data_IF_097602487161
#
_entry.id   IF_097602487161
#
_cell.length_a   1.000
_cell.length_b   1.000
_cell.length_c   1.000
_cell.angle_alpha   90.00
_cell.angle_beta   90.00
_cell.angle_gamma   90.00
#
_symmetry.space_group_name_H-M   'P 1'
#
loop_
_entity.id
_entity.type
_entity.pdbx_description
1 polymer ?
#
# COMPACT_ATOMS: atom_id res chain seq x y z
N UNK A 1 -4.38 1.26 3.96
CA UNK A 1 -3.16 0.63 3.96
C UNK A 1 -1.90 0.97 3.26
N UNK A 2 -1.02 1.03 4.21
CA UNK A 2 0.86 1.82 3.53
C UNK A 2 1.32 0.33 2.68
N UNK A 3 2.15 0.76 1.92
CA UNK A 3 2.69 -0.50 1.26
C UNK A 3 4.07 0.56 0.90
N UNK A 4 5.26 -0.63 1.56
CA UNK A 4 5.90 -0.08 0.98
C UNK A 4 7.14 -1.61 1.09
N UNK A 5 8.47 -1.94 0.20
CA UNK A 5 8.77 -2.60 -0.20
C UNK A 5 10.35 -2.66 0.90
N UNK A 6 10.36 -1.90 1.88
CA UNK A 6 11.25 -1.57 2.62
C UNK A 6 11.22 -1.95 4.27
N UNK A 7 10.39 -2.59 4.26
CA UNK A 7 9.89 -2.97 5.82
C UNK A 7 9.45 -3.94 5.53
N UNK A 8 9.71 -5.07 6.34
CA UNK A 8 8.90 -6.26 6.25
C UNK A 8 7.29 -5.72 6.95
N UNK A 9 6.05 -6.81 6.41
CA UNK A 9 4.91 -7.07 7.13
C UNK A 9 4.97 -6.91 9.36
N UNK A 10 4.04 -6.31 9.38
CA UNK A 10 4.36 -6.03 10.92
C UNK A 10 3.14 -7.21 11.57
N UNK A 11 2.42 -7.92 10.61
CA UNK A 11 1.14 -8.78 10.74
C UNK A 11 -0.23 -7.80 10.48
N UNK A 12 -0.64 -6.65 9.99
CA UNK A 12 -1.55 -6.25 10.04
C UNK A 12 -2.16 -6.79 8.53
N UNK A 13 -3.73 -6.55 8.47
CA UNK A 13 -4.32 -6.93 7.36
C UNK A 13 -3.98 -6.52 6.21
N UNK A 14 -3.22 -5.06 6.06
CA UNK A 14 -2.59 -4.70 4.75
C UNK A 14 -1.55 -4.67 4.36
N UNK A 15 -1.06 -5.60 5.61
CA UNK A 15 0.86 -6.24 5.26
C UNK A 15 0.55 -7.16 3.65
N UNK A 16 -0.50 -7.98 3.49
CA UNK A 16 -0.14 -9.03 2.42
C UNK A 16 0.18 -8.14 1.16
N UNK A 17 0.28 -6.77 1.05
CA UNK A 17 0.27 -5.89 -0.36
C UNK A 17 2.24 -5.63 0.09
N UNK A 18 2.31 -5.99 1.11
CA UNK A 18 3.71 -6.20 1.29
C UNK A 18 4.65 -7.52 0.99
N UNK A 19 3.86 -8.44 1.87
CA UNK A 19 4.65 -9.50 2.34
C UNK A 19 4.55 -10.56 0.63
N UNK A 20 3.67 -10.28 -0.26
CA UNK A 20 3.37 -10.94 -1.67
C UNK A 20 5.01 -10.52 -2.29
N UNK A 21 5.05 -9.43 -2.28
CA UNK A 21 6.74 -9.12 -2.57
C UNK A 21 7.44 -9.36 -2.08
N UNK A 22 7.87 -10.03 -1.24
CA UNK A 22 9.06 -10.75 -0.39
C UNK A 22 8.57 -12.38 -0.97
N UNK A 23 7.52 -12.85 -0.74
CA UNK A 23 7.33 -14.25 -1.25
C UNK A 23 7.31 -14.64 -2.60
N UNK A 24 6.75 -13.68 -3.75
CA UNK A 24 7.19 -13.43 -5.21
C UNK A 24 8.36 -13.58 -5.28
N UNK A 25 9.25 -12.94 -4.69
CA UNK A 25 10.86 -13.06 -5.14
C UNK A 25 11.38 -14.36 -4.22
N UNK A 26 11.32 -14.61 -3.28
CA UNK A 26 11.50 -15.86 -2.38
C UNK A 26 11.50 -17.23 -2.86
N UNK A 27 10.08 -16.95 -3.58
CA UNK A 27 9.68 -18.68 -3.29
C UNK A 27 8.41 -18.66 -4.55
N UNK A 28 7.88 -17.63 -5.34
CA UNK A 28 7.78 -17.69 -6.40
C UNK A 28 6.15 -18.17 -6.78
N UNK A 29 5.77 -18.21 -5.50
CA UNK A 29 4.41 -18.02 -4.76
C UNK A 29 4.00 -17.39 -3.53
N UNK A 30 2.81 -16.65 -3.26
CA UNK A 30 1.90 -16.42 -2.46
C UNK A 30 1.32 -16.74 -1.77
N UNK A 31 1.08 -17.12 -0.18
CA UNK A 31 -1.00 -17.99 0.02
C UNK A 31 -1.33 -16.07 0.48
N UNK A 32 -2.05 -15.72 -0.20
CA UNK A 32 -2.99 -14.50 0.20
C UNK A 32 -4.14 -15.01 1.30
N UNK A 33 -4.36 -14.30 2.41
CA UNK A 33 -5.34 -14.58 3.48
C UNK A 33 -6.53 -13.71 3.13
N UNK A 34 -6.65 -13.11 2.41
CA UNK A 34 -8.05 -12.46 1.94
C UNK A 34 -8.01 -13.14 0.67
N UNK A 35 -9.81 -12.58 0.80
CA UNK A 35 -10.21 -12.75 -1.30
C UNK A 35 -9.53 -12.09 -1.84
N UNK A 36 -9.16 -13.00 -3.21
CA UNK A 36 -8.75 -12.08 -4.33
C UNK A 36 -9.44 -11.10 -5.14
N UNK A 37 -10.77 -10.87 -4.55
CA UNK A 37 -11.77 -9.74 -5.56
C UNK A 37 -11.37 -8.80 -3.93
N UNK A 38 -11.17 -8.58 -2.63
CA UNK A 38 -10.82 -7.56 -2.34
C UNK A 38 -10.04 -7.03 -2.45
N UNK A 39 -10.30 -5.49 -2.79
CA UNK A 39 -9.97 -4.40 -3.35
C UNK A 39 -9.94 -3.18 -2.04
N UNK A 40 -8.98 -2.85 -1.55
CA UNK A 40 -8.13 -1.74 -0.62
C UNK A 40 -8.30 -1.15 -0.42
N UNK A 41 -7.97 0.30 -0.13
CA UNK A 41 -7.24 1.52 -0.52
C UNK A 41 -5.73 1.48 -0.07
N UNK A 42 -4.93 2.00 -0.94
CA UNK A 42 -3.63 1.91 -0.33
C UNK A 42 -2.92 2.92 -0.44
N UNK A 43 -1.75 3.44 0.01
CA UNK A 43 -0.93 4.23 -0.32
C UNK A 43 0.76 3.97 -0.07
N UNK A 44 1.54 4.30 -1.04
CA UNK A 44 3.00 3.96 -1.46
C UNK A 44 3.59 4.96 -0.08
N UNK A 45 4.37 4.29 0.83
CA UNK A 45 5.18 5.24 1.85
C UNK A 45 5.69 6.60 1.57
N UNK A 46 5.86 6.42 0.23
CA UNK A 46 6.96 7.84 0.04
C UNK A 46 6.12 9.06 -0.95
N UNK A 47 4.36 8.60 -1.05
CA UNK A 47 3.25 9.75 -0.99
C UNK A 47 2.76 10.16 0.43
N UNK A 48 2.97 8.80 1.15
CA UNK A 48 2.51 9.46 3.06
C UNK A 48 3.28 10.16 3.54
N UNK A 49 4.62 10.06 3.28
CA UNK A 49 5.72 11.05 3.90
C UNK A 49 5.68 12.26 3.39
N UNK A 50 5.18 12.50 1.96
CA UNK A 50 4.87 13.71 1.37
C UNK A 50 3.75 14.18 1.71
N UNK A 51 2.40 13.54 1.67
CA UNK A 51 1.53 14.06 2.41
C UNK A 51 1.43 14.98 3.38
N UNK A 52 2.42 13.85 4.42
CA UNK A 52 2.38 14.19 5.72
C UNK A 52 3.17 15.56 5.94
N UNK A 53 4.66 15.61 5.16
CA UNK A 53 5.32 16.64 5.29
C UNK A 53 4.13 18.23 4.36
N UNK A 54 3.73 18.36 3.66
CA UNK A 54 3.02 18.92 2.74
C UNK A 54 1.58 19.66 3.52
N UNK A 55 0.86 18.39 4.61
CA UNK A 55 0.00 19.38 5.24
C UNK A 55 1.07 19.86 6.79
N UNK A 56 1.93 19.66 7.06
CA UNK A 56 2.55 20.15 8.33
C UNK A 56 3.05 21.47 8.19
N UNK A 57 3.68 21.85 6.28
CA UNK A 57 3.94 23.05 6.19
C UNK A 57 2.79 24.10 5.85
N UNK A 58 1.71 23.61 5.08
CA UNK A 58 0.73 24.16 4.90
C UNK A 58 0.05 25.65 5.54
N UNK A 59 0.06 26.73 5.60
CA UNK A 59 -0.39 27.43 6.50
C UNK A 59 -2.16 27.44 7.04
N UNK A 60 -2.29 27.64 8.00
CA UNK A 60 -3.32 27.21 8.87
C UNK A 60 -4.66 27.49 8.24
N UNK A 61 -4.70 28.78 7.79
CA UNK A 61 -5.87 29.41 7.11
C UNK A 61 -6.23 28.42 5.55
N UNK A 62 -5.13 27.67 5.25
CA UNK A 62 -5.55 26.59 3.90
C UNK A 62 -6.47 25.40 4.78
N UNK A 63 -6.10 25.07 5.98
CA UNK A 63 -6.48 24.00 6.93
C UNK A 63 -8.05 24.18 7.30
N UNK A 64 -9.14 23.77 6.35
CA UNK A 64 -10.63 23.95 6.86
C UNK A 64 -10.90 22.55 7.33
N UNK A 65 -10.21 21.71 7.77
CA UNK A 65 -10.25 20.48 8.81
C UNK A 65 -9.61 20.36 9.60
N UNK A 66 -9.81 20.54 10.85
CA UNK A 66 -8.98 20.50 12.08
C UNK A 66 -8.90 19.08 12.49
N UNK A 67 -8.54 18.42 12.11
CA UNK A 67 -9.11 16.58 12.22
C UNK A 67 -8.32 15.53 11.42
N UNK A 68 -8.68 14.31 10.75
CA UNK A 68 -8.60 13.66 10.25
C UNK A 68 -8.37 13.77 8.53
N UNK A 69 -7.47 13.94 8.06
CA UNK A 69 -7.74 13.81 6.53
C UNK A 69 -7.75 12.34 6.50
N UNK A 70 -8.39 11.74 5.09
CA UNK A 70 -8.38 11.01 4.52
C UNK A 70 -7.46 10.88 3.28
N UNK A 71 -5.97 10.53 3.19
CA UNK A 71 -5.14 10.06 2.24
C UNK A 71 -5.06 8.74 1.69
N UNK A 72 -5.93 8.88 0.57
CA UNK A 72 -6.28 7.95 -0.45
C UNK A 72 -5.01 8.08 -1.33
N UNK A 73 -4.07 6.87 -1.89
CA UNK A 73 -3.65 6.53 -2.86
C UNK A 73 -4.07 5.88 -4.25
N UNK A 74 -3.66 4.37 -4.09
CA UNK A 74 -4.31 3.64 -5.12
C UNK A 74 -5.37 2.84 -4.96
N UNK A 75 -6.66 1.86 -5.27
CA UNK A 75 -7.28 1.01 -4.44
C UNK A 75 -6.77 -0.35 -5.34
N UNK A 76 -6.36 -1.46 -4.88
CA UNK A 76 -6.40 -2.48 -5.91
C UNK A 76 -7.05 -3.89 -5.26
N UNK A 77 -7.13 -4.75 -6.22
CA UNK A 77 -7.48 -6.46 -5.66
C UNK A 77 -6.49 -7.06 -5.30
N UNK A 78 -6.10 -8.08 -4.65
CA UNK A 78 -5.00 -9.23 -4.49
C UNK A 78 -4.36 -9.67 -6.20
N UNK A 79 -5.88 -10.07 -6.58
CA UNK A 79 -5.71 -10.50 -7.97
C UNK A 79 -4.86 -9.45 -9.19
N UNK A 80 -5.26 -8.08 -8.85
CA UNK A 80 -4.74 -7.10 -10.26
C UNK A 80 -3.31 -7.10 -9.79
N UNK A 81 -2.96 -7.01 -8.40
CA UNK A 81 -1.71 -6.84 -7.85
C UNK A 81 -0.69 -7.76 -8.37
N UNK A 82 -1.05 -9.40 -8.19
CA UNK A 82 -0.68 -10.54 -8.48
C UNK A 82 -0.23 -10.35 -10.21
N UNK A 83 -0.78 -9.97 -10.86
CA UNK A 83 -1.04 -9.66 -12.29
C UNK A 83 0.00 -8.46 -12.77
N UNK A 84 0.73 -7.77 -12.07
CA UNK A 84 1.23 -6.77 -12.17
C UNK A 84 2.71 -7.16 -11.62
N UNK A 85 2.76 -7.86 -10.80
CA UNK A 85 3.70 -8.38 -10.49
C UNK A 85 4.44 -9.34 -11.26
N UNK A 86 3.38 -10.22 -12.02
CA UNK A 86 3.41 -10.95 -13.25
C UNK A 86 3.70 -10.54 -14.07
N UNK A 87 3.75 -9.42 -14.61
CA UNK A 87 4.90 -8.56 -15.51
C UNK A 87 5.99 -8.46 -15.26
N UNK A 88 6.08 -8.00 -14.38
CA UNK A 88 7.89 -7.87 -14.13
C UNK A 88 8.38 -9.23 -13.89
N UNK A 89 7.71 -9.86 -13.00
CA UNK A 89 8.48 -11.43 -12.94
C UNK A 89 7.44 -12.33 -13.37
N UNK A 90 7.55 -12.96 -14.89
CA UNK A 90 6.55 -13.85 -15.35
C UNK A 90 7.07 -15.62 -14.92
N UNK A 91 7.76 -15.63 -14.12
CA UNK A 91 8.22 -17.10 -13.53
C UNK A 91 8.29 -17.75 -12.10
#
# INVERSE_FOLDING_TARGET
GLISWKAPAGGGTTDYAVEIFYEAVEKGEYQCFISENTAMPMLYMDDAINATIKLMQEPAENISVWGSYNLGGMSFTPAELTNEIKKVMPN
#
